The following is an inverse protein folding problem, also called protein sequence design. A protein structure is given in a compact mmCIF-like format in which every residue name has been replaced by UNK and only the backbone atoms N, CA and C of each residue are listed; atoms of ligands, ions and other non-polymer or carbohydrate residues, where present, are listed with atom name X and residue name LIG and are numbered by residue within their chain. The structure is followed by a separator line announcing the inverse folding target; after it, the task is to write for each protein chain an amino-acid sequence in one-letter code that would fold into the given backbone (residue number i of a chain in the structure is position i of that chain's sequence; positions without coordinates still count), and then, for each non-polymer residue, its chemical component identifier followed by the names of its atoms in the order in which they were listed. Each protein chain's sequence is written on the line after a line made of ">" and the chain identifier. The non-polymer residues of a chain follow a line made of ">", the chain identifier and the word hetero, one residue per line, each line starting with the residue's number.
data_IF_169017447895
#
_entry.id   IF_169017447895
#
_cell.length_a   1.000
_cell.length_b   1.000
_cell.length_c   1.000
_cell.angle_alpha   90.00
_cell.angle_beta   90.00
_cell.angle_gamma   90.00
#
_symmetry.space_group_name_H-M   'P 1'
#
loop_
_entity.id
_entity.type
_entity.pdbx_description
1 polymer ?
#
# COMPACT_ATOMS: atom_id res chain seq x y z
N UNK A 1 -14.13 -21.02 10.77
CA UNK A 1 -13.67 -20.27 11.77
C UNK A 1 -11.95 -19.94 10.42
N UNK A 2 -11.31 -18.35 10.59
CA UNK A 2 -9.96 -18.20 10.24
C UNK A 2 -9.40 -19.13 11.32
N UNK A 3 -7.86 -19.32 10.94
CA UNK A 3 -7.22 -20.08 12.16
C UNK A 3 -6.17 -19.18 12.00
N UNK A 4 -5.91 -17.89 12.80
CA UNK A 4 -4.42 -17.33 12.91
C UNK A 4 -3.36 -18.17 13.64
N UNK A 5 -1.83 -18.28 13.67
CA UNK A 5 -1.17 -18.71 13.81
C UNK A 5 -0.08 -17.87 14.81
N UNK A 6 -0.20 -15.90 14.72
CA UNK A 6 0.31 -15.77 15.13
C UNK A 6 -0.55 -14.62 15.74
N UNK A 7 -0.50 -14.41 17.44
CA UNK A 7 -0.91 -13.95 18.36
C UNK A 7 0.14 -12.51 18.20
N UNK A 8 -0.03 -11.20 18.18
CA UNK A 8 0.44 -9.76 18.11
C UNK A 8 0.64 -9.38 19.20
N UNK A 9 -0.28 -9.54 20.62
CA UNK A 9 -0.10 -9.49 21.75
C UNK A 9 1.50 -9.38 22.62
N UNK A 10 2.14 -8.09 22.73
CA UNK A 10 3.28 -8.55 23.54
C UNK A 10 4.37 -8.42 22.48
N UNK A 11 4.12 -8.23 20.78
CA UNK A 11 5.41 -8.67 20.18
C UNK A 11 5.80 -7.92 19.20
N UNK A 12 7.02 -7.30 19.19
CA UNK A 12 7.67 -6.38 18.39
C UNK A 12 7.48 -6.35 16.97
N UNK A 13 7.27 -5.77 16.31
CA UNK A 13 6.81 -5.57 14.63
C UNK A 13 7.76 -4.20 14.14
N UNK A 14 7.91 -4.65 13.10
CA UNK A 14 8.48 -3.74 11.90
C UNK A 14 7.60 -3.46 11.06
N UNK A 15 7.53 -1.97 11.27
CA UNK A 15 7.35 -1.65 9.76
C UNK A 15 7.60 -0.54 8.80
N UNK A 16 7.99 -0.71 8.06
CA UNK A 16 8.82 0.08 7.45
C UNK A 16 8.15 0.81 6.44
N UNK A 17 8.62 2.65 5.85
CA UNK A 17 7.48 3.15 5.47
C UNK A 17 6.76 3.76 6.28
N UNK A 18 7.00 4.07 7.25
CA UNK A 18 6.13 4.00 8.41
C UNK A 18 5.85 5.52 9.21
N UNK A 19 6.21 6.14 7.77
CA UNK A 19 5.58 7.75 7.44
C UNK A 19 4.99 8.03 6.56
N UNK A 20 4.78 6.73 5.84
CA UNK A 20 3.82 6.88 4.35
C UNK A 20 2.97 6.19 4.47
N UNK A 21 1.48 6.53 4.02
CA UNK A 21 0.12 6.60 3.87
C UNK A 21 -0.39 5.42 4.52
N UNK A 22 0.41 3.97 3.79
CA UNK A 22 -0.58 2.81 4.58
C UNK A 22 0.41 2.68 5.88
N UNK A 23 1.92 2.76 6.00
CA UNK A 23 2.29 2.39 7.30
C UNK A 23 1.61 3.22 8.07
N UNK A 24 1.92 4.47 8.15
CA UNK A 24 0.94 5.33 9.05
C UNK A 24 -0.39 5.03 9.80
N UNK A 25 -1.13 4.92 9.24
CA UNK A 25 -2.92 4.08 9.50
C UNK A 25 -2.70 2.86 10.33
N UNK A 26 -1.57 1.74 9.39
CA UNK A 26 -1.47 0.70 9.78
C UNK A 26 -0.62 0.83 11.32
N UNK A 27 0.53 1.20 11.64
CA UNK A 27 0.36 1.77 12.83
C UNK A 27 -0.38 2.20 14.14
N UNK A 28 -0.99 2.79 13.64
CA UNK A 28 -2.05 3.89 14.40
C UNK A 28 -2.97 2.35 15.00
N UNK A 29 -3.58 1.45 13.74
CA UNK A 29 -4.48 0.38 13.95
C UNK A 29 -3.49 -0.59 14.87
N UNK A 30 -2.51 -0.97 14.82
CA UNK A 30 -1.81 -1.66 15.67
C UNK A 30 -1.90 -1.23 17.19
N UNK A 31 -1.52 -0.12 17.43
CA UNK A 31 -1.84 0.46 18.81
C UNK A 31 -3.20 0.62 19.18
N UNK A 32 -3.95 0.78 18.24
CA UNK A 32 -5.28 0.77 18.96
C UNK A 32 -6.14 -1.05 19.36
N UNK A 33 -5.89 -1.93 18.53
CA UNK A 33 -6.52 -3.07 18.44
C UNK A 33 -5.37 -4.51 18.99
N UNK A 34 -3.98 -4.14 19.38
CA UNK A 34 -2.87 -5.04 19.98
C UNK A 34 -2.50 -4.48 21.37
N UNK A 35 -2.99 -5.50 22.17
CA UNK A 35 -2.25 -4.78 23.50
C UNK A 35 -0.69 -5.02 23.59
N UNK A 36 -0.21 -4.65 24.39
CA UNK A 36 1.10 -4.60 24.71
C UNK A 36 2.18 -4.49 23.37
N UNK A 37 1.70 -4.43 22.07
CA UNK A 37 2.43 -4.30 20.95
C UNK A 37 3.62 -3.43 21.16
N UNK A 38 4.85 -3.63 20.87
CA UNK A 38 6.11 -2.53 20.35
C UNK A 38 5.96 -2.59 18.77
N UNK A 39 5.36 -1.09 18.50
CA UNK A 39 6.40 -0.76 16.83
C UNK A 39 7.33 -0.34 16.68
N UNK A 40 8.06 -0.56 15.97
CA UNK A 40 9.57 0.09 15.20
C UNK A 40 8.88 0.52 13.91
N UNK A 41 9.22 1.83 13.70
CA UNK A 41 9.26 1.87 12.34
C UNK A 41 10.46 2.92 11.46
N UNK A 42 10.63 2.53 10.51
CA UNK A 42 11.67 3.05 9.76
C UNK A 42 11.03 3.90 8.44
N UNK A 43 11.67 5.08 7.85
CA UNK A 43 11.18 5.97 6.99
C UNK A 43 12.73 6.63 6.93
N UNK A 44 12.64 7.11 5.08
CA UNK A 44 13.93 7.83 4.77
C UNK A 44 13.25 9.52 4.55
N UNK A 45 12.21 9.39 4.94
CA UNK A 45 11.27 10.71 4.58
C UNK A 45 11.55 11.35 3.27
N UNK A 46 11.36 10.47 1.93
CA UNK A 46 11.64 11.22 1.03
C UNK A 46 10.82 12.24 0.26
N UNK A 47 11.77 13.23 0.15
CA UNK A 47 10.77 14.62 -0.74
C UNK A 47 10.09 14.16 -1.73
N UNK A 48 9.91 13.27 -2.47
CA UNK A 48 9.40 12.77 -3.63
C UNK A 48 7.62 13.23 -3.43
N UNK A 49 6.80 14.05 -2.31
CA UNK A 49 5.98 14.59 -2.25
C UNK A 49 6.27 15.75 -0.81
N UNK A 50 5.51 16.60 -0.89
CA UNK A 50 6.13 17.43 0.62
C UNK A 50 5.77 16.21 1.72
N UNK A 51 7.13 16.89 2.86
CA UNK A 51 7.38 15.85 3.46
C UNK A 51 6.62 16.25 5.28
N UNK A 52 5.79 17.56 4.71
CA UNK A 52 5.14 17.93 5.63
C UNK A 52 3.93 16.50 6.37
N UNK A 53 3.35 16.61 5.54
CA UNK A 53 2.33 15.21 5.56
C UNK A 53 2.98 14.12 6.19
N UNK A 54 4.47 13.86 6.38
CA UNK A 54 5.06 12.38 6.75
C UNK A 54 5.12 12.96 7.82
N UNK A 55 5.74 13.96 8.41
CA UNK A 55 5.87 14.78 9.92
C UNK A 55 4.78 14.59 10.52
N UNK A 56 3.60 15.57 9.92
CA UNK A 56 1.72 15.28 10.39
C UNK A 56 1.41 13.70 11.09
N UNK A 57 1.97 12.87 10.13
CA UNK A 57 1.35 11.14 10.44
C UNK A 57 2.33 10.52 11.63
N UNK A 58 3.74 11.18 11.45
CA UNK A 58 4.37 10.74 12.57
C UNK A 58 4.10 11.23 14.06
N UNK A 59 3.45 12.22 13.98
CA UNK A 59 2.85 13.55 15.19
C UNK A 59 1.44 12.36 15.78
N UNK A 60 0.79 12.17 14.43
CA UNK A 60 -0.77 11.18 15.02
C UNK A 60 -0.06 9.94 15.69
N UNK A 61 0.79 9.38 15.52
CA UNK A 61 1.55 7.83 15.71
C UNK A 61 1.77 8.17 17.58
N UNK A 62 3.32 8.99 17.31
CA UNK A 62 3.29 9.91 18.37
C UNK A 62 2.23 10.26 20.07
N UNK A 63 1.21 10.92 19.40
CA UNK A 63 0.03 11.51 19.81
C UNK A 63 -0.80 10.08 20.74
N UNK A 64 -0.41 8.92 20.14
CA UNK A 64 -1.39 7.57 20.79
C UNK A 64 -0.52 7.14 22.29
N UNK A 65 0.54 7.45 22.10
CA UNK A 65 1.15 6.98 23.38
C UNK A 65 1.70 5.55 23.87
N UNK A 66 1.64 4.47 22.48
CA UNK A 66 2.12 3.46 22.13
C UNK A 66 3.84 3.60 22.53
N UNK A 67 3.76 2.06 22.62
CA UNK A 67 5.22 1.65 22.59
C UNK A 67 6.08 1.53 21.32
N UNK A 68 6.43 2.75 20.90
CA UNK A 68 7.08 3.28 19.83
C UNK A 68 8.57 4.02 19.26
N UNK A 69 9.08 3.32 18.34
CA UNK A 69 10.14 4.06 17.97
C UNK A 69 10.27 4.58 16.85
N UNK A 70 11.29 5.48 15.99
CA UNK A 70 10.84 5.87 14.87
C UNK A 70 12.49 6.10 14.45
N UNK A 71 13.27 5.43 13.00
CA UNK A 71 14.17 5.47 12.78
C UNK A 71 14.22 6.26 11.72
N UNK A 72 14.82 7.51 11.65
CA UNK A 72 14.87 8.14 10.25
C UNK A 72 16.35 7.60 9.39
N UNK A 73 16.36 6.32 8.71
CA UNK A 73 17.02 6.05 7.78
C UNK A 73 16.15 5.09 6.47
N UNK A 74 17.28 5.41 5.59
CA UNK A 74 16.59 4.31 4.29
C UNK A 74 16.78 2.94 4.58
N UNK A 75 15.78 1.81 4.37
CA UNK A 75 15.94 0.19 3.97
C UNK A 75 17.32 0.21 3.24
N UNK A 76 17.57 0.93 2.42
CA UNK A 76 18.47 0.56 1.28
C UNK A 76 19.96 0.76 2.26
N UNK A 77 20.01 1.61 3.19
CA UNK A 77 21.27 1.52 4.34
C UNK A 77 20.95 0.15 5.39
N UNK A 78 21.72 -0.32 4.48
CA UNK A 78 21.98 -2.19 5.18
C UNK A 78 22.28 -2.09 7.03
N UNK A 79 23.36 -1.17 7.28
CA UNK A 79 23.56 -1.09 9.12
C UNK A 79 22.66 -1.09 9.83
N UNK A 80 21.86 0.46 9.09
CA UNK A 80 20.46 0.95 9.76
C UNK A 80 19.56 -0.11 10.04
N UNK A 81 19.69 -1.35 8.90
CA UNK A 81 18.33 -2.13 9.12
C UNK A 81 19.31 -3.34 10.06
N UNK A 82 20.46 -4.05 9.62
CA UNK A 82 20.98 -4.64 10.88
C UNK A 82 20.98 -3.94 12.01
N UNK A 83 21.11 -2.81 12.76
CA UNK A 83 21.20 -2.60 13.60
C UNK A 83 20.10 -2.40 14.66
N UNK A 84 19.07 -2.23 13.71
CA UNK A 84 17.69 -2.54 13.93
C UNK A 84 16.95 -4.09 14.72
N UNK A 85 17.69 -5.40 13.52
CA UNK A 85 17.20 -6.10 14.36
C UNK A 85 17.83 -6.65 15.30
N UNK A 86 19.36 -6.63 15.26
CA UNK A 86 20.28 -6.78 16.00
C UNK A 86 19.59 -6.00 17.72
N UNK A 87 19.73 -5.18 17.71
CA UNK A 87 19.03 -4.28 19.18
C UNK A 87 17.33 -5.05 19.41
N UNK A 88 16.54 -5.58 19.03
CA UNK A 88 15.13 -5.76 18.87
C UNK A 88 15.11 -7.13 18.22
N UNK A 89 14.45 -8.23 19.10
CA UNK A 89 13.47 -9.20 18.81
C UNK A 89 12.61 -9.10 17.99
N UNK A 90 12.66 -9.17 16.34
CA UNK A 90 11.54 -8.50 15.52
C UNK A 90 11.00 -9.88 15.22
N UNK A 91 9.26 -9.90 15.92
CA UNK A 91 8.39 -10.88 15.32
C UNK A 91 7.60 -10.97 13.85
N UNK A 92 7.29 -10.12 13.41
CA UNK A 92 6.77 -9.62 12.36
C UNK A 92 7.25 -8.46 11.77
N UNK A 93 7.28 -8.75 10.27
CA UNK A 93 8.47 -7.26 9.28
C UNK A 93 7.18 -7.26 8.40
N UNK A 94 6.33 -6.28 8.76
CA UNK A 94 5.65 -5.60 7.43
C UNK A 94 6.52 -4.46 6.60
N UNK A 95 6.98 -4.62 5.34
CA UNK A 95 7.76 -4.11 4.32
C UNK A 95 6.72 -3.12 3.63
N UNK A 96 6.08 -2.21 3.79
CA UNK A 96 5.77 -1.26 2.93
C UNK A 96 6.43 -0.20 2.24
N UNK A 97 8.34 0.36 2.89
CA UNK A 97 9.09 1.16 2.32
C UNK A 97 9.31 0.67 0.93
N UNK A 98 8.96 1.86 -0.04
CA UNK A 98 9.16 1.45 -1.71
C UNK A 98 9.16 3.02 -2.64
N UNK A 99 10.15 3.44 -3.61
CA UNK A 99 9.43 4.05 -4.20
C UNK A 99 8.13 3.91 -5.27
N UNK A 100 7.30 4.80 -4.77
CA UNK A 100 6.05 4.11 -5.73
C UNK A 100 5.63 4.77 -6.66
N UNK A 101 5.05 4.52 -7.80
CA UNK A 101 4.52 5.44 -8.75
C UNK A 101 5.06 4.92 -10.03
N UNK A 102 4.40 4.86 -10.78
CA UNK A 102 4.71 4.01 -12.31
C UNK A 102 5.41 5.42 -13.07
N UNK A 103 4.95 6.76 -13.19
CA UNK A 103 5.25 7.74 -13.89
C UNK A 103 7.12 8.04 -13.49
N UNK A 104 6.99 8.12 -12.00
CA UNK A 104 8.14 8.70 -11.56
C UNK A 104 9.81 7.81 -12.05
N UNK A 105 8.85 6.39 -11.88
CA UNK A 105 10.35 5.34 -12.53
C UNK A 105 10.54 5.52 -14.22
N UNK A 106 9.97 6.61 -14.53
CA UNK A 106 11.07 6.48 -15.74
C UNK A 106 11.85 7.53 -15.68
N UNK A 107 11.62 8.69 -14.79
CA UNK A 107 12.23 9.84 -14.98
C UNK A 107 13.49 9.50 -13.57
N UNK A 108 13.03 8.96 -12.77
CA UNK A 108 13.98 8.58 -11.49
C UNK A 108 13.98 7.48 -11.02
N UNK A 109 14.62 6.61 -12.09
CA UNK A 109 14.90 4.49 -12.13
C UNK A 109 15.70 4.74 -10.83
N UNK A 110 16.69 5.15 -10.71
CA UNK A 110 17.67 4.68 -9.12
C UNK A 110 17.08 4.71 -8.04
N UNK A 111 16.13 5.78 -7.82
CA UNK A 111 15.01 5.51 -6.53
C UNK A 111 14.52 4.23 -6.67
N UNK A 112 14.06 3.65 -7.32
CA UNK A 112 13.33 2.49 -7.55
C UNK A 112 14.79 1.24 -7.40
N UNK A 113 15.38 1.22 -7.97
CA UNK A 113 16.57 -0.08 -7.82
C UNK A 113 16.83 0.05 -6.35
N UNK A 114 17.13 1.59 -5.74
CA UNK A 114 18.36 1.39 -4.51
C UNK A 114 16.98 1.16 -3.42
N UNK A 115 15.82 1.85 -3.48
CA UNK A 115 15.08 1.20 -2.38
C UNK A 115 13.99 0.00 -2.68
N UNK A 116 13.40 -0.18 -3.69
CA UNK A 116 12.76 -1.16 -4.31
C UNK A 116 13.37 -2.59 -4.33
N UNK A 117 14.71 -2.70 -4.88
CA UNK A 117 15.58 -4.06 -5.08
C UNK A 117 16.65 -4.29 -3.79
N UNK A 118 17.51 -3.24 -3.70
CA UNK A 118 18.24 -3.17 -2.66
C UNK A 118 17.82 -2.57 -1.19
N UNK A 119 16.80 -1.96 -1.07
CA UNK A 119 16.42 -1.98 0.26
C UNK A 119 15.88 -3.00 0.75
N UNK A 120 14.79 -3.92 -0.31
CA UNK A 120 14.31 -5.31 0.18
C UNK A 120 14.90 -6.60 0.26
N UNK A 121 16.44 -6.58 -0.63
CA UNK A 121 17.02 -7.20 -0.32
C UNK A 121 17.81 -7.05 1.16
N UNK A 122 17.71 -5.87 1.62
CA UNK A 122 18.34 -5.57 3.24
C UNK A 122 17.67 -6.38 4.18
N UNK A 123 16.19 -6.12 3.72
CA UNK A 123 15.06 -6.48 5.22
C UNK A 123 15.32 -8.47 4.47
N UNK A 124 15.36 -8.79 3.48
CA UNK A 124 15.17 -10.51 3.47
C UNK A 124 16.34 -11.11 4.31
N UNK A 125 17.66 -10.34 3.98
CA UNK A 125 19.02 -11.01 4.80
C UNK A 125 18.59 -10.29 5.73
N UNK A 126 18.03 -9.88 6.95
CA UNK A 126 18.02 -9.43 7.79
C UNK A 126 16.75 -10.25 8.22
N UNK A 127 16.03 -10.66 7.81
CA UNK A 127 14.62 -12.09 8.09
C UNK A 127 15.44 -13.15 8.10
N UNK A 128 16.25 -13.38 7.33
CA UNK A 128 17.04 -14.77 7.00
C UNK A 128 18.27 -14.98 8.86
N UNK A 129 18.27 -14.12 9.00
CA UNK A 129 19.80 -13.48 9.93
C UNK A 129 19.31 -14.04 11.54
N UNK A 130 17.75 -13.46 11.39
CA UNK A 130 16.94 -13.25 12.95
C UNK A 130 15.52 -13.70 13.06
N UNK A 131 15.49 -14.85 12.42
CA UNK A 131 14.18 -15.55 12.76
C UNK A 131 12.76 -15.37 12.80
N UNK A 132 12.76 -14.18 11.79
CA UNK A 132 11.01 -13.53 11.74
C UNK A 132 9.96 -14.55 11.49
N UNK A 133 9.03 -14.28 12.77
CA UNK A 133 7.54 -15.69 11.99
C UNK A 133 7.17 -15.46 10.89
N UNK A 134 6.94 -14.02 10.58
CA UNK A 134 6.09 -13.35 9.14
C UNK A 134 6.72 -12.14 8.34
N UNK A 135 6.77 -12.52 7.28
CA UNK A 135 7.23 -11.22 6.54
C UNK A 135 6.25 -11.22 5.79
N UNK A 136 5.43 -10.36 5.89
CA UNK A 136 4.51 -9.56 5.14
C UNK A 136 4.93 -8.41 3.68
N UNK A 137 4.98 -8.08 3.22
CA UNK A 137 5.38 -7.12 2.15
C UNK A 137 4.62 -6.29 0.74
N UNK A 138 4.64 -5.36 0.86
CA UNK A 138 4.07 -4.54 -0.52
C UNK A 138 4.51 -4.88 -1.80
N UNK A 139 3.31 -5.71 -2.79
CA UNK A 139 3.66 -6.00 -3.72
C UNK A 139 2.89 -4.77 -4.50
N UNK A 140 2.28 -4.81 -5.75
CA UNK A 140 1.71 -4.03 -6.80
C UNK A 140 0.79 -4.68 -7.49
N UNK A 141 -0.74 -4.06 -7.87
CA UNK A 141 -1.74 -4.26 -9.02
C UNK A 141 -0.57 -4.38 -10.47
N UNK A 142 0.25 -3.12 -10.44
CA UNK A 142 1.34 -2.87 -11.56
C UNK A 142 1.96 -4.07 -12.34
N UNK A 143 2.15 -5.14 -11.48
CA UNK A 143 2.77 -6.59 -11.55
C UNK A 143 1.91 -7.18 -12.97
N UNK A 144 0.52 -7.01 -13.09
CA UNK A 144 -0.17 -7.57 -13.70
C UNK A 144 -0.06 -6.85 -15.65
N UNK A 145 0.73 -6.02 -15.48
CA UNK A 145 1.17 -5.03 -16.77
C UNK A 145 0.59 -4.83 -17.79
N UNK A 146 0.71 -5.77 -18.90
CA UNK A 146 -0.29 -5.80 -20.14
C UNK A 146 -1.34 -7.11 -19.95
N UNK A 147 -1.55 -7.45 -18.86
CA UNK A 147 -2.13 -8.43 -19.03
C UNK A 147 -4.01 -7.99 -19.24
N UNK A 148 -4.64 -8.64 -19.83
CA UNK A 148 -5.96 -7.99 -20.79
C UNK A 148 -7.36 -8.88 -20.04
N UNK A 149 -7.03 -10.09 -19.16
CA UNK A 149 -8.24 -10.67 -18.56
C UNK A 149 -8.56 -10.22 -17.13
N UNK A 150 -9.66 -9.77 -17.28
CA UNK A 150 -10.01 -9.05 -15.75
C UNK A 150 -11.15 -10.09 -15.12
N UNK A 151 -11.12 -10.63 -13.66
CA UNK A 151 -10.75 -9.64 -12.67
C UNK A 151 -9.12 -10.18 -12.77
N UNK A 152 -7.90 -9.67 -12.12
CA UNK A 152 -6.81 -9.90 -12.10
C UNK A 152 -6.70 -10.95 -10.95
N UNK A 153 -6.07 -11.96 -11.10
CA UNK A 153 -5.44 -13.14 -10.58
C UNK A 153 -4.52 -13.47 -9.52
N UNK A 154 -4.45 -13.70 -9.15
CA UNK A 154 -2.89 -14.04 -8.39
C UNK A 154 -2.14 -15.34 -9.06
N UNK A 155 -3.19 -16.13 -9.44
CA UNK A 155 -2.88 -17.65 -10.29
C UNK A 155 -2.28 -16.81 -12.03
N UNK A 156 -2.40 -15.90 -12.18
CA UNK A 156 -2.23 -14.93 -13.69
C UNK A 156 -0.78 -14.81 -13.68
N UNK A 157 -0.41 -15.51 -15.10
CA UNK A 157 0.63 -15.09 -15.65
C UNK A 157 1.11 -13.30 -15.27
N UNK A 158 2.55 -12.71 -14.74
CA UNK A 158 2.82 -11.79 -14.69
C UNK A 158 4.10 -11.22 -14.79
N UNK A 159 4.31 -11.82 -16.25
CA UNK A 159 5.74 -11.30 -17.11
C UNK A 159 5.68 -10.38 -17.59
N UNK A 160 5.14 -9.48 -18.44
CA UNK A 160 4.94 -8.21 -18.93
C UNK A 160 4.74 -7.23 -18.61
N UNK A 161 5.76 -6.69 -17.30
CA UNK A 161 5.71 -5.44 -16.91
C UNK A 161 5.68 -4.12 -17.80
N UNK A 162 4.88 -3.45 -17.84
CA UNK A 162 5.04 -2.02 -18.43
C UNK A 162 5.73 -1.14 -17.96
N UNK A 163 6.21 -1.13 -16.98
CA UNK A 163 7.23 -0.11 -15.88
C UNK A 163 8.15 -0.64 -15.13
N UNK A 164 9.22 -0.01 -15.30
CA UNK A 164 10.01 -0.22 -13.97
C UNK A 164 9.88 -0.51 -12.36
N UNK A 165 8.80 0.61 -12.28
CA UNK A 165 8.17 0.45 -10.90
C UNK A 165 7.04 -2.01 -10.90
N UNK A 166 6.46 -1.60 -12.04
CA UNK A 166 6.09 -2.86 -12.24
C UNK A 166 7.02 -4.16 -12.02
N UNK A 167 7.96 -3.72 -12.32
CA UNK A 167 9.26 -4.95 -12.75
C UNK A 167 10.11 -5.17 -11.55
N UNK A 168 10.50 -3.75 -11.00
CA UNK A 168 10.85 -4.38 -9.31
C UNK A 168 10.09 -4.47 -8.11
N UNK A 169 8.60 -4.34 -8.22
CA UNK A 169 7.69 -5.20 -7.76
C UNK A 169 7.51 -6.60 -7.77
N UNK A 170 7.47 -7.15 -9.19
CA UNK A 170 7.65 -8.36 -9.85
C UNK A 170 8.99 -9.11 -9.04
N UNK A 171 10.24 -8.29 -9.28
CA UNK A 171 11.60 -8.61 -8.51
C UNK A 171 11.43 -8.72 -7.05
N UNK A 172 10.23 -8.30 -6.30
CA UNK A 172 10.14 -8.25 -4.79
C UNK A 172 9.59 -9.99 -4.74
N UNK A 173 8.22 -10.25 -5.33
CA UNK A 173 8.01 -11.14 -5.54
C UNK A 173 9.10 -12.45 -5.91
N UNK A 174 9.43 -12.55 -6.58
CA UNK A 174 10.64 -13.23 -6.69
C UNK A 174 11.60 -13.98 -6.03
N UNK A 175 12.56 -12.73 -5.67
CA UNK A 175 13.09 -12.76 -4.42
C UNK A 175 12.79 -13.32 -3.03
N UNK A 176 11.61 -12.67 -2.78
CA UNK A 176 10.97 -13.36 -1.43
C UNK A 176 10.17 -15.09 -1.25
N UNK A 177 9.67 -15.25 -2.86
CA UNK A 177 9.55 -16.62 -3.11
C UNK A 177 11.14 -17.48 -2.93
N UNK A 178 12.24 -16.99 -3.37
CA UNK A 178 13.41 -17.34 -3.29
C UNK A 178 14.03 -17.84 -2.43
N UNK A 179 13.81 -16.81 -0.85
CA UNK A 179 14.32 -16.60 0.32
C UNK A 179 13.49 -17.87 1.49
N UNK A 180 11.79 -17.82 1.15
CA UNK A 180 11.18 -18.66 1.70
C UNK A 180 11.53 -20.48 1.27
N UNK A 181 11.97 -20.53 -0.19
CA UNK A 181 12.29 -21.67 -0.40
C UNK A 181 13.24 -22.23 -0.01
N UNK A 182 14.68 -21.47 -0.03
CA UNK A 182 15.54 -21.53 0.47
C UNK A 182 15.89 -21.60 1.92
N UNK A 183 15.07 -20.63 2.80
CA UNK A 183 15.62 -20.35 4.29
C UNK A 183 14.47 -20.51 5.01
N UNK A 184 13.43 -21.30 4.66
CA UNK A 184 12.09 -21.19 5.08
C UNK A 184 11.30 -20.11 5.82
N UNK A 185 11.47 -18.77 5.23
CA UNK A 185 11.11 -17.54 6.13
C UNK A 185 9.53 -17.42 5.41
N UNK A 186 8.86 -17.49 6.51
CA UNK A 186 7.27 -17.25 6.41
C UNK A 186 6.81 -15.71 5.55
N UNK A 187 6.17 -15.80 3.93
CA UNK A 187 6.38 -14.84 3.36
C UNK A 187 5.07 -14.25 2.55
N UNK A 188 4.48 -13.59 2.69
CA UNK A 188 3.04 -12.97 2.29
C UNK A 188 3.32 -11.60 1.45
N UNK A 189 3.26 -11.62 0.15
CA UNK A 189 3.45 -10.68 -0.70
C UNK A 189 2.00 -10.12 -0.60
N UNK A 190 1.67 -9.02 -0.74
CA UNK A 190 0.38 -7.93 -1.18
C UNK A 190 0.44 -7.26 -2.30
N UNK A 191 -0.57 -7.70 -3.12
CA UNK A 191 -0.71 -6.49 -4.71
C UNK A 191 -2.18 -5.54 -4.50
N UNK A 192 -1.67 -4.55 -3.86
CA UNK A 192 -2.58 -3.45 -3.68
C UNK A 192 -2.62 -3.10 -4.74
N UNK A 193 -4.25 -2.59 -4.77
CA UNK A 193 -4.90 -1.76 -5.82
C UNK A 193 -4.81 -0.57 -5.51
N UNK A 194 -5.64 0.54 -6.35
CA UNK A 194 -5.38 1.60 -5.69
C UNK A 194 -6.40 2.11 -4.64
N UNK A 195 -5.17 2.45 -3.65
CA UNK A 195 -5.43 2.76 -1.77
C UNK A 195 -6.00 4.42 -2.22
N UNK A 196 -6.75 4.74 -1.38
CA UNK A 196 -7.30 6.26 -0.91
C UNK A 196 -7.60 6.28 0.20
N UNK A 197 -7.83 7.49 0.68
CA UNK A 197 -8.26 7.74 2.25
C UNK A 197 -7.59 9.24 2.87
N UNK A 198 -7.76 9.38 3.98
CA UNK A 198 -7.15 10.55 4.56
C UNK A 198 -5.64 10.71 5.00
N UNK A 199 -4.96 11.23 5.16
CA UNK A 199 -3.85 10.99 4.88
C UNK A 199 -3.23 10.73 3.66
N UNK A 200 -3.74 10.79 3.10
CA UNK A 200 -3.16 10.15 1.50
C UNK A 200 -2.26 10.33 0.80
N UNK A 201 -1.28 10.22 -0.15
CA UNK A 201 -0.27 10.57 -1.14
C UNK A 201 -1.02 11.74 -1.96
N UNK A 202 -0.48 13.11 -2.02
CA UNK A 202 -0.52 13.77 -2.91
C UNK A 202 -0.52 13.66 -4.22
N UNK A 203 0.74 12.68 -4.63
CA UNK A 203 0.52 12.06 -5.63
C UNK A 203 -0.80 11.52 -6.64
N UNK A 204 -1.54 10.75 -5.79
CA UNK A 204 -2.68 10.48 -6.56
C UNK A 204 -4.30 11.27 -6.87
N UNK A 205 -4.48 10.72 -7.94
CA UNK A 205 -5.48 11.50 -8.35
C UNK A 205 -6.95 12.25 -7.58
N UNK A 206 -6.99 11.55 -6.85
CA UNK A 206 -8.36 12.15 -5.92
C UNK A 206 -7.23 12.84 -4.75
N UNK A 207 -6.31 13.49 -4.50
CA UNK A 207 -5.73 14.32 -3.64
C UNK A 207 -5.38 15.46 -4.67
N UNK A 208 -4.56 15.28 -6.15
CA UNK A 208 -3.88 15.97 -6.77
C UNK A 208 -5.59 16.84 -7.50
N UNK A 209 -6.19 16.10 -7.63
CA UNK A 209 -7.49 16.73 -7.92
C UNK A 209 -8.10 17.97 -7.20
N UNK A 210 -8.61 17.16 -6.06
CA UNK A 210 -8.84 18.69 -4.54
C UNK A 210 -7.69 19.29 -4.56
N UNK A 211 -6.27 19.47 -4.65
CA UNK A 211 -5.22 20.45 -4.60
C UNK A 211 -5.35 21.26 -5.83
N UNK A 212 -5.84 20.86 -6.47
CA UNK A 212 -5.90 21.90 -8.37
C UNK A 212 -7.32 22.62 -8.19
N UNK A 213 -8.80 21.81 -7.73
CA UNK A 213 -9.66 22.27 -7.69
C UNK A 213 -9.28 23.46 -6.15
N UNK A 214 -8.89 23.39 -5.43
CA UNK A 214 -9.33 24.56 -3.99
C UNK A 214 -8.19 25.23 -4.87
N UNK A 215 -7.41 25.59 -5.82
CA UNK A 215 -6.53 26.54 -6.11
C UNK A 215 -7.46 26.95 -7.70
N UNK A 216 -8.44 26.96 -7.94
CA UNK A 216 -9.35 27.07 -9.50
C UNK A 216 -8.10 26.54 -10.41
N UNK A 217 -7.55 25.55 -10.61
CA UNK A 217 -6.84 24.90 -11.58
C UNK A 217 -7.78 23.67 -12.03
N UNK A 218 -7.35 23.85 -13.69
CA UNK A 218 -8.10 22.83 -14.72
C UNK A 218 -7.63 20.92 -13.98
N UNK A 219 -8.59 19.92 -14.05
CA UNK A 219 -8.50 18.97 -13.64
C UNK A 219 -8.20 18.49 -15.13
N UNK A 220 -7.40 17.39 -15.74
CA UNK A 220 -7.24 16.76 -16.52
C UNK A 220 -7.69 15.06 -16.16
N UNK A 221 -8.97 15.00 -16.79
CA UNK A 221 -9.61 13.68 -16.69
C UNK A 221 -8.91 12.42 -18.23
N UNK A 222 -8.27 11.64 -18.23
CA UNK A 222 -7.32 11.14 -18.97
C UNK A 222 -8.82 10.16 -19.88
N UNK A 223 -8.35 9.47 -20.91
CA UNK A 223 -8.91 8.34 -21.69
C UNK A 223 -10.37 9.12 -21.95
N UNK A 224 -10.61 10.10 -21.76
CA UNK A 224 -12.08 11.15 -21.76
C UNK A 224 -12.98 10.67 -20.60
N UNK A 225 -12.59 10.06 -19.43
CA UNK A 225 -13.27 9.52 -18.36
C UNK A 225 -13.11 7.63 -18.34
N UNK A 226 -13.18 7.08 -20.09
CA UNK A 226 -13.28 6.09 -20.25
C UNK A 226 -12.70 4.88 -19.49
N UNK A 227 -12.23 5.11 -17.72
CA UNK A 227 -11.21 4.13 -17.09
C UNK A 227 -12.46 3.47 -16.62
N UNK A 228 -11.83 2.26 -15.78
CA UNK A 228 -12.15 2.04 -14.17
C UNK A 228 -11.50 0.86 -13.22
N UNK A 229 -11.30 1.80 -12.14
CA UNK A 229 -10.28 1.56 -11.16
C UNK A 229 -10.94 1.25 -9.92
N UNK A 230 -10.27 -0.27 -9.57
CA UNK A 230 -10.80 -0.69 -8.18
C UNK A 230 -10.22 0.45 -6.91
N UNK A 231 -10.78 1.64 -6.55
CA UNK A 231 -10.85 2.15 -5.72
C UNK A 231 -10.96 1.06 -4.03
N UNK A 232 -10.02 1.28 -3.04
CA UNK A 232 -10.17 0.56 -1.90
C UNK A 232 -9.34 1.38 -0.78
N UNK A 233 -10.23 1.63 -0.06
CA UNK A 233 -9.90 2.33 1.16
C UNK A 233 -9.08 2.23 2.16
N UNK A 234 -8.41 3.27 2.52
CA UNK A 234 -7.17 2.75 3.46
C UNK A 234 -7.33 2.08 4.78
N UNK A 235 -8.50 2.12 5.41
CA UNK A 235 -8.58 0.94 6.18
C UNK A 235 -9.41 -0.15 5.96
N UNK A 236 -10.16 -0.18 4.78
CA UNK A 236 -10.20 -1.85 4.35
C UNK A 236 -8.73 -2.46 3.92
N UNK A 237 -7.72 -1.93 3.37
CA UNK A 237 -6.17 -2.31 3.57
C UNK A 237 -5.74 -2.53 4.41
N UNK A 238 -5.82 -1.73 5.74
CA UNK A 238 -5.27 -2.07 6.74
C UNK A 238 -5.65 -2.97 7.67
N UNK A 239 -7.17 -3.15 7.60
CA UNK A 239 -7.73 -4.80 8.44
C UNK A 239 -6.73 -5.55 7.39
N UNK A 240 -6.94 -5.91 6.39
CA UNK A 240 -6.49 -7.18 5.33
C UNK A 240 -4.77 -7.47 5.89
N UNK A 241 -4.36 -5.72 6.10
CA UNK A 241 -2.60 -6.33 6.57
C UNK A 241 -3.00 -7.14 7.87
N UNK A 242 -3.21 -6.54 8.52
CA UNK A 242 -3.61 -6.99 10.14
C UNK A 242 -4.24 -8.51 10.26
N UNK A 243 -5.02 -8.67 9.65
CA UNK A 243 -5.60 -10.55 8.99
C UNK A 243 -4.01 -11.08 8.90
N UNK A 244 -3.40 -10.81 8.07
CA UNK A 244 -2.49 -11.39 7.19
C UNK A 244 -1.46 -11.68 8.30
N UNK A 245 -1.01 -10.80 8.74
CA UNK A 245 0.97 -10.65 9.56
C UNK A 245 0.03 -11.70 11.19
N UNK A 246 -1.46 -11.83 11.15
CA UNK A 246 -1.29 -13.05 12.20
C UNK A 246 -1.92 -14.28 11.27
N UNK A 247 -1.39 -14.30 10.29
CA UNK A 247 -1.83 -15.86 9.60
C UNK A 247 -0.51 -16.21 8.42
N UNK A 248 0.96 -16.65 9.45
CA UNK A 248 1.74 -17.32 8.50
C UNK A 248 1.88 -18.19 7.87
N UNK A 249 2.20 -18.24 6.04
CA UNK A 249 2.19 -19.64 5.07
C UNK A 249 2.95 -20.54 5.95
N UNK A 250 2.47 -22.11 5.76
CA UNK A 250 3.00 -23.05 6.54
C UNK A 250 3.69 -23.55 5.53
N UNK A 251 5.35 -24.08 5.42
CA UNK A 251 5.32 -24.95 4.76
C UNK A 251 4.73 -26.33 4.29
N UNK A 252 3.97 -27.24 3.43
CA UNK A 252 3.61 -27.80 3.07
C UNK A 252 4.47 -29.06 1.82
N UNK A 253 3.80 -30.08 1.60
CA UNK A 253 4.25 -31.16 0.90
C UNK A 253 3.36 -30.67 -0.37
N UNK A 254 3.60 -31.01 -1.63
CA UNK A 254 3.19 -30.71 -2.52
C UNK A 254 2.43 -32.20 -2.80
N UNK A 255 1.47 -32.67 -3.70
CA UNK A 255 1.02 -34.33 -4.09
C UNK A 255 2.23 -34.98 -4.52
N UNK A 256 3.06 -34.20 -5.52
CA UNK A 256 4.44 -34.93 -5.99
C UNK A 256 5.24 -35.03 -4.84
N UNK A 257 4.88 -34.98 -3.40
CA UNK A 257 6.31 -35.05 -2.39
C UNK A 257 6.77 -33.77 -2.13
N UNK A 258 7.64 -33.05 -3.16
CA UNK A 258 8.32 -31.46 -3.17
C UNK A 258 8.03 -30.74 -2.13
N UNK A 259 9.04 -30.56 -1.46
CA UNK A 259 8.70 -28.71 -0.29
C UNK A 259 7.63 -27.88 -1.02
N UNK A 260 6.49 -27.67 -0.83
CA UNK A 260 6.05 -26.19 -0.85
C UNK A 260 6.27 -25.16 -0.20
N UNK A 261 7.28 -24.03 -0.37
CA UNK A 261 7.54 -23.27 0.52
C UNK A 261 6.29 -22.30 0.80
N UNK A 262 6.84 -21.98 2.14
CA UNK A 262 5.77 -21.32 2.95
C UNK A 262 5.35 -19.78 2.63
N UNK A 263 4.86 -19.75 1.06
CA UNK A 263 4.77 -18.35 0.25
C UNK A 263 3.54 -17.93 -0.53
N UNK A 264 3.46 -17.12 0.32
CA UNK A 264 1.36 -16.73 -0.78
C UNK A 264 1.98 -15.29 -1.16
N UNK A 265 0.59 -14.96 -1.90
CA UNK A 265 0.38 -13.83 -2.35
C UNK A 265 -0.94 -13.72 -2.50
N UNK A 266 -1.13 -12.31 -2.63
CA UNK A 266 -3.04 -11.66 -2.30
C UNK A 266 -3.44 -10.64 -2.82
N UNK A 267 -3.99 -10.76 -3.70
CA UNK A 267 -4.47 -9.51 -4.29
C UNK A 267 -5.30 -8.81 -3.28
N UNK A 268 -4.97 -7.44 -2.79
CA UNK A 268 -6.14 -6.63 -2.00
C UNK A 268 -6.50 -5.52 -2.33
N UNK A 269 -8.20 -5.48 -3.35
CA UNK A 269 -9.00 -4.27 -3.83
C UNK A 269 -10.37 -4.60 -3.01
N UNK A 270 -10.84 -3.86 -3.39
CA UNK A 270 -12.27 -3.44 -3.12
C UNK A 270 -13.32 -4.58 -4.71
N UNK A 271 -12.61 -5.21 -5.34
CA UNK A 271 -13.62 -6.06 -6.38
C UNK A 271 -14.77 -5.38 -7.44
N UNK A 272 -14.98 -4.08 -7.11
CA UNK A 272 -16.07 -3.31 -7.55
C UNK A 272 -15.14 -1.86 -8.73
N UNK A 273 -15.02 -2.08 -9.45
CA UNK A 273 -14.56 -0.82 -10.31
C UNK A 273 -15.21 0.09 -10.85
N UNK A 274 -14.68 1.26 -10.07
CA UNK A 274 -15.42 2.78 -10.72
C UNK A 274 -15.24 2.89 -11.74
N UNK A 275 -15.95 3.97 -12.30
CA UNK A 275 -16.16 4.64 -13.34
C UNK A 275 -14.89 6.01 -13.35
N UNK A 276 -14.71 6.68 -13.73
CA UNK A 276 -13.21 7.48 -13.47
C UNK A 276 -14.41 8.84 -13.31
N UNK A 277 -15.44 8.98 -14.09
CA UNK A 277 -16.04 10.58 -13.98
C UNK A 277 -17.27 10.04 -13.18
N UNK A 278 -17.53 8.80 -12.68
CA UNK A 278 -18.43 9.16 -11.34
C UNK A 278 -17.18 9.29 -9.79
N UNK A 279 -16.56 8.45 -9.74
CA UNK A 279 -15.00 8.81 -8.71
C UNK A 279 -14.90 10.34 -8.70
N UNK A 280 -14.88 11.02 -9.76
CA UNK A 280 -14.90 12.65 -10.14
C UNK A 280 -15.89 13.49 -9.79
N UNK A 281 -17.14 13.13 -9.74
CA UNK A 281 -18.69 13.30 -9.70
C UNK A 281 -18.36 13.42 -7.84
N UNK A 282 -18.24 11.91 -7.38
CA UNK A 282 -18.31 11.88 -6.16
C UNK A 282 -17.34 12.53 -5.35
N UNK A 283 -16.03 12.65 -5.95
CA UNK A 283 -15.32 13.71 -5.03
C UNK A 283 -15.81 15.36 -4.93
N UNK A 284 -15.97 15.78 -6.11
CA UNK A 284 -16.65 17.03 -5.79
C UNK A 284 -17.84 17.41 -5.51
N UNK A 285 -18.61 16.53 -5.05
CA UNK A 285 -19.74 16.47 -4.13
C UNK A 285 -19.27 16.78 -2.72
N UNK A 286 -18.66 15.54 -2.22
CA UNK A 286 -18.13 15.35 -1.06
C UNK A 286 -17.08 16.40 -0.83
N UNK A 287 -16.38 17.11 -0.85
CA UNK A 287 -15.57 18.67 -1.19
C UNK A 287 -16.25 19.85 -1.17
N UNK A 288 -17.49 19.62 -1.73
CA UNK A 288 -18.61 21.00 -1.15
C UNK A 288 -19.64 20.47 -0.62
N UNK A 289 -19.96 19.13 -0.06
CA UNK A 289 -20.46 19.23 1.59
C UNK A 289 -19.71 19.08 2.72
N UNK A 290 -18.29 18.96 2.25
CA UNK A 290 -16.93 18.97 3.70
C UNK A 290 -17.08 20.39 3.76
N UNK A 291 -17.17 21.63 3.05
CA UNK A 291 -16.87 22.63 3.18
C UNK A 291 -15.50 23.37 2.33
N UNK A 292 -14.90 22.16 1.84
CA UNK A 292 -13.31 22.48 0.87
C UNK A 292 -13.50 23.46 -0.40
N UNK A 293 -14.55 23.11 -0.66
CA UNK A 293 -15.19 23.94 -1.96
C UNK A 293 -16.56 24.99 -1.58
N UNK A 294 -16.52 25.89 -2.18
CA UNK A 294 -17.62 26.45 -1.98
C UNK A 294 -19.46 25.58 -2.83
N UNK A 295 -20.34 25.95 -2.17
CA UNK A 295 -21.59 25.33 -2.68
C UNK A 295 -22.36 25.49 -4.01
N UNK A 296 -21.49 26.69 -4.92
CA UNK A 296 -21.89 27.28 -6.34
C UNK A 296 -20.44 27.17 -7.14
N UNK A 297 -19.91 26.36 -6.37
CA UNK A 297 -18.25 25.64 -7.64
C UNK A 297 -18.64 25.34 -8.68
N UNK A 298 -18.30 25.94 -10.24
CA UNK A 298 -18.55 25.45 -11.64
C UNK A 298 -17.70 24.57 -11.69
N UNK A 299 -17.96 23.35 -11.20
CA UNK A 299 -16.83 22.09 -11.90
C UNK A 299 -16.79 22.14 -13.39
N UNK A 300 -17.24 22.25 -13.68
CA UNK A 300 -17.46 22.02 -15.76
C UNK A 300 -16.40 23.03 -16.43
N UNK A 301 -15.52 24.62 -15.30
CA UNK A 301 -14.82 25.29 -16.40
C UNK A 301 -13.48 24.90 -15.38
N UNK A 302 -13.11 23.99 -14.76
CA UNK A 302 -12.19 23.05 -13.89
C UNK A 302 -11.86 21.63 -14.35
N UNK A 303 -12.86 21.38 -15.61
CA UNK A 303 -12.50 19.82 -15.79
C UNK A 303 -11.97 19.81 -17.58
N UNK A 304 -11.36 19.68 -17.87
CA UNK A 304 -10.66 18.98 -19.01
C UNK A 304 -10.60 17.45 -19.76
N UNK A 305 -11.27 17.03 -20.51
CA UNK A 305 -11.76 15.52 -20.93
C UNK A 305 -10.21 15.86 -22.18
N UNK A 306 -9.36 14.50 -22.01
CA UNK A 306 -8.22 14.34 -22.42
C UNK A 306 -7.47 13.04 -23.06
N UNK A 307 -6.98 12.51 -23.86
CA UNK A 307 -6.43 11.07 -24.27
C UNK A 307 -5.76 10.36 -23.44
N UNK A 308 -6.08 8.99 -23.82
CA UNK A 308 -5.44 8.40 -22.96
C UNK A 308 -3.70 8.08 -22.51
N UNK A 309 -3.24 8.44 -21.52
CA UNK A 309 -1.55 8.36 -21.57
C UNK A 309 -1.22 7.32 -21.93
N UNK A 310 0.06 7.23 -22.73
CA UNK A 310 1.09 5.76 -22.22
C UNK A 310 1.19 5.14 -21.32
N UNK A 311 1.31 3.91 -21.36
CA UNK A 311 1.30 2.82 -19.70
C UNK A 311 -0.15 2.89 -18.92
N UNK A 312 -1.08 3.65 -19.63
CA UNK A 312 -2.44 3.51 -18.51
C UNK A 312 -2.66 2.36 -19.39
N UNK A 313 -3.93 1.76 -18.86
CA UNK A 313 -4.55 0.54 -18.54
C UNK A 313 -6.42 1.16 -18.60
N UNK A 314 -7.40 0.83 -19.46
CA UNK A 314 -8.66 0.93 -19.61
C UNK A 314 -9.59 0.71 -18.11
N UNK A 315 -9.25 -0.76 -17.21
CA UNK A 315 -10.03 -1.90 -16.77
C UNK A 315 -8.92 -1.84 -15.65
N UNK A 316 -9.00 -1.53 -14.25
CA UNK A 316 -8.25 -2.64 -13.36
C UNK A 316 -8.71 -3.36 -12.49
N UNK A 317 -8.87 -4.26 -11.81
CA UNK A 317 -10.04 -4.81 -10.47
C UNK A 317 -9.18 -5.97 -10.20
N UNK A 318 -9.26 -6.34 -9.01
CA UNK A 318 -9.04 -7.88 -7.94
C UNK A 318 -9.54 -8.34 -8.13
N UNK A 319 -9.40 -9.57 -8.35
CA UNK A 319 -9.80 -10.91 -7.61
C UNK A 319 -9.83 -11.47 -6.12
N UNK A 320 -10.52 -11.28 -5.57
CA UNK A 320 -10.00 -10.77 -4.28
C UNK A 320 -10.34 -12.31 -3.45
N UNK A 321 -11.28 -13.15 -4.12
CA UNK A 321 -11.73 -14.41 -3.64
C UNK A 321 -10.60 -15.15 -2.51
N UNK A 322 -9.42 -15.67 -2.80
CA UNK A 322 -8.50 -16.38 -2.32
C UNK A 322 -8.45 -15.26 -0.60
N UNK A 323 -8.11 -14.14 -0.54
CA UNK A 323 -8.91 -13.21 -0.02
C UNK A 323 -9.73 -13.73 1.25
N UNK A 324 -10.69 -13.60 0.45
CA UNK A 324 -11.98 -13.56 1.57
C UNK A 324 -12.52 -15.29 1.81
N UNK A 325 -11.07 -16.01 1.13
CA UNK A 325 -11.56 -17.82 1.71
C UNK A 325 -11.10 -17.89 3.23
N UNK A 326 -9.59 -17.11 2.78
CA UNK A 326 -8.26 -17.43 3.66
C UNK A 326 -8.78 -16.54 4.92
N UNK A 327 -9.21 -15.63 5.04
CA UNK A 327 -9.64 -14.19 6.11
C UNK A 327 -10.70 -13.90 6.31
N UNK A 328 -11.75 -14.87 5.65
CA UNK A 328 -13.07 -14.24 6.25
C UNK A 328 -13.61 -12.84 5.57
N UNK A 329 -12.73 -11.77 4.91
CA UNK A 329 -12.42 -11.14 4.93
C UNK A 329 -12.21 -10.19 3.23
N UNK A 330 -13.31 -9.10 3.16
CA UNK A 330 -13.72 -8.51 1.82
C UNK A 330 -13.65 -7.30 2.58
N UNK A 331 -12.33 -6.12 1.59
CA UNK A 331 -12.73 -5.09 1.19
C UNK A 331 -14.29 -4.16 0.98
N UNK A 332 -15.19 -3.28 1.55
CA UNK A 332 -16.19 -3.33 1.60
C UNK A 332 -16.91 -1.52 1.47
N UNK A 333 -16.01 -0.75 1.66
CA UNK A 333 -16.27 0.64 2.19
C UNK A 333 -16.20 1.29 0.92
N UNK A 334 -17.80 1.92 0.78
CA UNK A 334 -18.16 2.31 -0.66
C UNK A 334 -17.33 3.76 -0.62
N UNK A 335 -17.32 3.81 -1.98
CA UNK A 335 -16.43 5.06 -2.86
C UNK A 335 -17.09 6.59 -2.24
N UNK A 336 -18.33 6.79 -2.35
CA UNK A 336 -18.56 7.94 -1.81
C UNK A 336 -18.11 7.80 0.04
N UNK A 337 -18.82 6.39 0.97
CA UNK A 337 -18.21 6.68 2.34
C UNK A 337 -16.45 7.20 2.41
N UNK A 338 -15.54 6.61 1.38
CA UNK A 338 -14.13 6.81 1.78
C UNK A 338 -13.60 7.98 1.18
N UNK A 339 -14.18 8.74 0.10
CA UNK A 339 -14.42 10.09 -0.46
C UNK A 339 -15.04 11.32 0.47
N UNK A 340 -15.99 10.55 1.06
CA UNK A 340 -16.32 11.82 2.11
C UNK A 340 -16.18 12.05 3.70
N UNK A 341 -15.34 10.54 3.79
CA UNK A 341 -14.17 11.01 4.88
C UNK A 341 -12.63 11.52 4.81
N UNK A 342 -12.30 11.51 3.19
CA UNK A 342 -11.05 12.07 2.85
C UNK A 342 -11.04 13.53 2.69
N UNK A 343 -12.37 13.82 2.07
CA UNK A 343 -13.02 15.61 2.07
C UNK A 343 -12.98 16.39 3.81
N UNK A 344 -13.63 15.49 4.56
CA UNK A 344 -13.38 16.01 5.72
C UNK A 344 -12.03 16.07 6.76
N UNK A 345 -11.26 14.97 6.36
CA UNK A 345 -9.45 15.13 7.19
C UNK A 345 -8.87 16.27 5.79
N UNK A 346 -9.11 16.65 4.86
CA UNK A 346 -8.23 17.58 3.73
C UNK A 346 -8.95 18.99 4.22
N UNK A 347 -9.98 19.38 4.87
CA UNK A 347 -10.68 20.62 5.62
C UNK A 347 -9.37 20.60 6.67
N UNK A 348 -9.52 19.74 7.50
CA UNK A 348 -8.68 19.64 8.41
C UNK A 348 -6.69 20.18 8.31
N UNK A 349 -6.83 19.24 7.33
CA UNK A 349 -5.20 19.78 7.08
C UNK A 349 -5.13 21.21 6.26
N UNK A 350 -5.92 21.50 5.57
CA UNK A 350 -5.70 22.87 5.15
C UNK A 350 -5.55 24.20 6.13
N UNK A 351 -6.10 24.01 7.23
CA UNK A 351 -5.39 24.91 8.39
C UNK A 351 -4.93 24.62 8.86
N UNK A 352 -3.86 23.65 9.15
CA UNK A 352 -2.73 23.54 9.38
C UNK A 352 -1.50 23.65 8.79
#
# INVERSE_FOLDING_TARGET
>A
MVKYNINLEGKTVLVTGAAGFIGSNLVKRLFHDVKNIKVIGIDSITDYYDVNIKYERLKEIEALHGDWAFVHASIADKDAVEKIFTENKIAVVVNLAAQAGVRYSITNPDAYIQSNLIGFYNILEACRHHEVEHLVYASSSSVYGSNKKVPYSTDDKVDNPVSLYAATKKSNELMAHAYSKLYNIPSTGLRFFTVYGPAGRPDMAYFGFTNKLVKGETIKIFNYGNCKRDFTFVDDIVEGVVRIMQHAPEKQNGEDGLPIPPYKVYNIGNNSPENLLDFVTILQEELVRAGVLPKDYDFEAYKELVPMQPGDVPVTYADTTPLEQDFGFKPNTSLREGLRRFAEWYKIYQII
#
